data_IF_322333588299
#
_entry.id   IF_322333588299
#
_cell.length_a   1.000
_cell.length_b   1.000
_cell.length_c   1.000
_cell.angle_alpha   90.00
_cell.angle_beta   90.00
_cell.angle_gamma   90.00
#
_symmetry.space_group_name_H-M   'P 1'
#
loop_
_entity.id
_entity.type
_entity.pdbx_description
1 polymer ?
#
# COMPACT_ATOMS: atom_id res chain seq x y z
N UNK A 1 -4.75 18.78 -28.64
CA UNK A 1 -4.56 16.99 -29.10
C UNK A 1 -3.63 16.34 -28.04
N UNK A 2 -2.43 17.27 -27.51
CA UNK A 2 -2.28 16.51 -26.29
C UNK A 2 -2.71 16.00 -24.84
N UNK A 3 -3.93 16.72 -24.29
CA UNK A 3 -4.22 16.97 -23.31
C UNK A 3 -4.87 15.76 -23.13
N UNK A 4 -6.08 15.28 -24.30
CA UNK A 4 -7.12 14.34 -24.30
C UNK A 4 -6.31 13.22 -24.62
N UNK A 5 -5.45 12.94 -25.15
CA UNK A 5 -4.20 11.94 -25.16
C UNK A 5 -4.46 11.40 -23.81
N UNK A 6 -3.58 12.40 -22.98
CA UNK A 6 -3.19 12.45 -21.51
C UNK A 6 -3.98 11.81 -20.71
N UNK A 7 -5.32 12.31 -20.59
CA UNK A 7 -6.60 12.21 -19.96
C UNK A 7 -6.84 10.45 -20.02
N UNK A 8 -6.69 10.33 -21.57
CA UNK A 8 -7.60 9.26 -21.39
C UNK A 8 -6.76 7.94 -21.19
N UNK A 9 -5.26 8.52 -21.57
CA UNK A 9 -3.95 7.49 -20.79
C UNK A 9 -4.09 7.31 -19.36
N UNK A 10 -4.24 8.31 -18.76
CA UNK A 10 -4.50 8.08 -17.60
C UNK A 10 -5.55 7.44 -17.00
N UNK A 11 -6.90 7.41 -17.31
CA UNK A 11 -8.10 6.94 -17.14
C UNK A 11 -7.60 5.54 -17.24
N UNK A 12 -6.77 4.98 -18.79
CA UNK A 12 -6.54 3.72 -18.75
C UNK A 12 -5.55 2.97 -18.20
N UNK A 13 -4.89 3.80 -17.44
CA UNK A 13 -3.93 3.50 -16.76
C UNK A 13 -4.23 3.13 -14.75
N UNK A 14 -5.56 4.02 -14.81
CA UNK A 14 -6.17 3.53 -13.78
C UNK A 14 -7.12 2.42 -13.68
N UNK A 15 -7.60 2.00 -14.58
CA UNK A 15 -8.88 0.75 -14.93
C UNK A 15 -8.32 0.09 -15.11
N UNK A 16 -6.51 -0.39 -15.53
CA UNK A 16 -5.89 -1.65 -15.99
C UNK A 16 -4.95 -1.80 -14.72
N UNK A 17 -5.35 -3.59 -14.59
CA UNK A 17 -4.40 -4.08 -13.60
C UNK A 17 -3.19 -3.90 -13.57
N UNK A 18 -1.89 -3.80 -13.17
CA UNK A 18 -0.41 -3.71 -13.26
C UNK A 18 -0.05 -5.28 -13.78
N UNK A 19 0.68 -5.30 -14.58
CA UNK A 19 1.19 -6.66 -15.57
C UNK A 19 1.64 -7.77 -14.16
N UNK A 20 2.79 -7.11 -13.52
CA UNK A 20 3.30 -7.96 -12.36
C UNK A 20 2.24 -8.51 -11.47
N UNK A 21 1.05 -7.42 -11.08
CA UNK A 21 -0.20 -7.87 -10.16
C UNK A 21 -1.03 -9.15 -10.90
N UNK A 22 -1.36 -8.68 -12.05
CA UNK A 22 -1.89 -9.74 -12.97
C UNK A 22 -1.13 -11.03 -12.89
N UNK A 23 -0.32 -11.21 -12.95
CA UNK A 23 0.79 -12.62 -12.78
C UNK A 23 1.21 -13.28 -11.74
N UNK A 24 0.51 -12.33 -10.37
CA UNK A 24 0.18 -13.00 -9.06
C UNK A 24 -1.28 -13.22 -9.00
N UNK A 25 -2.31 -12.82 -9.47
CA UNK A 25 -3.76 -13.14 -9.42
C UNK A 25 -3.70 -14.36 -10.27
N UNK A 26 -2.96 -14.66 -11.50
CA UNK A 26 -2.72 -16.26 -12.78
C UNK A 26 -2.20 -17.54 -11.70
N UNK A 27 -1.13 -17.02 -10.73
CA UNK A 27 -0.53 -17.61 -9.96
C UNK A 27 -1.44 -17.83 -8.56
N UNK A 28 -1.37 -17.19 -7.93
CA UNK A 28 -2.80 -17.56 -6.92
C UNK A 28 -3.47 -18.35 -7.48
N UNK A 29 -4.56 -17.96 -8.45
CA UNK A 29 -6.03 -18.86 -9.67
C UNK A 29 -5.40 -20.17 -9.80
N UNK A 30 -4.11 -20.29 -10.39
CA UNK A 30 -3.36 -21.15 -11.14
C UNK A 30 -3.54 -22.79 -9.66
N UNK A 31 -3.36 -22.01 -8.35
CA UNK A 31 -3.14 -22.75 -7.03
C UNK A 31 -4.39 -23.09 -6.35
N UNK A 32 -5.22 -22.33 -7.38
CA UNK A 32 -7.10 -22.68 -6.55
C UNK A 32 -7.11 -21.87 -4.74
N UNK A 33 -6.26 -20.73 -5.49
CA UNK A 33 -6.03 -19.61 -4.63
C UNK A 33 -6.98 -18.60 -4.44
N UNK A 34 -7.16 -17.91 -3.83
CA UNK A 34 -8.77 -16.76 -3.08
C UNK A 34 -8.57 -15.61 -2.26
N UNK A 35 -8.84 -14.82 -2.78
CA UNK A 35 -8.49 -13.43 -1.36
C UNK A 35 -10.10 -13.23 -0.42
N UNK A 36 -9.52 -13.38 0.88
CA UNK A 36 -10.97 -12.99 1.66
C UNK A 36 -10.43 -11.51 2.41
N UNK A 37 -12.01 -10.78 2.39
CA UNK A 37 -11.12 -9.03 3.01
C UNK A 37 -12.01 -8.70 4.25
N UNK A 38 -11.76 -8.37 4.74
CA UNK A 38 -12.26 -7.80 5.91
C UNK A 38 -12.54 -6.33 6.31
N UNK A 39 -13.14 -5.50 7.28
CA UNK A 39 -13.29 -4.47 7.25
C UNK A 39 -11.54 -3.81 7.85
N UNK A 40 -10.92 -4.77 8.08
CA UNK A 40 -9.58 -4.16 8.83
C UNK A 40 -8.56 -5.15 8.12
N UNK A 41 -8.63 -6.59 7.37
CA UNK A 41 -7.39 -6.73 6.70
C UNK A 41 -7.69 -7.50 5.58
N UNK A 42 -6.79 -8.01 4.47
CA UNK A 42 -6.94 -8.71 3.50
C UNK A 42 -6.13 -10.01 3.74
N UNK A 43 -6.60 -11.39 3.41
CA UNK A 43 -6.33 -12.63 3.73
C UNK A 43 -6.20 -13.03 2.46
N UNK A 44 -4.78 -13.65 1.69
CA UNK A 44 -4.59 -14.22 0.41
C UNK A 44 -4.70 -15.77 1.07
N UNK A 45 -5.05 -16.50 0.37
CA UNK A 45 -5.40 -18.17 0.92
C UNK A 45 -4.83 -18.88 -0.72
N UNK A 46 -3.98 -20.19 0.17
CA UNK A 46 -3.65 -21.19 -1.26
C UNK A 46 -3.85 -22.41 -0.81
N UNK A 47 -5.01 -22.57 -0.88
CA UNK A 47 -5.10 -24.51 -0.24
C UNK A 47 -4.20 -24.80 -1.12
N UNK A 48 -3.69 -26.25 0.46
CA UNK A 48 -2.88 -27.52 -0.02
C UNK A 48 -4.20 -28.75 0.32
N UNK A 49 -3.56 -29.62 -0.38
CA UNK A 49 -4.39 -31.19 0.71
C UNK A 49 -4.74 -31.35 2.06
N UNK A 50 -3.75 -30.99 2.48
CA UNK A 50 -3.80 -31.19 4.22
C UNK A 50 -4.01 -29.49 5.30
N UNK A 51 -4.18 -28.67 3.80
CA UNK A 51 -4.15 -26.81 4.92
C UNK A 51 -5.43 -26.17 3.88
N UNK A 52 -6.72 -26.71 3.76
CA UNK A 52 -7.76 -25.96 3.35
C UNK A 52 -7.48 -24.25 3.12
N UNK A 53 -7.26 -23.56 4.26
CA UNK A 53 -6.80 -22.41 4.91
C UNK A 53 -5.54 -22.34 5.09
N UNK A 54 -4.83 -22.60 3.78
CA UNK A 54 -3.48 -21.99 4.62
C UNK A 54 -2.98 -20.39 3.92
N UNK A 55 -3.42 -19.58 4.38
CA UNK A 55 -2.87 -18.06 4.78
C UNK A 55 -0.95 -18.44 3.63
N UNK A 56 -1.06 -17.34 2.88
CA UNK A 56 -0.08 -17.07 2.14
C UNK A 56 0.66 -15.42 2.24
N UNK A 57 -0.36 -14.75 2.38
CA UNK A 57 -0.19 -13.35 2.58
C UNK A 57 -1.04 -12.73 3.35
N UNK A 58 -0.79 -11.70 4.38
CA UNK A 58 -2.26 -10.76 4.92
C UNK A 58 -1.61 -9.37 5.00
N UNK A 59 -2.20 -8.43 5.13
CA UNK A 59 -2.57 -6.97 5.23
C UNK A 59 -3.39 -6.57 6.23
N UNK A 60 -3.00 -5.90 7.44
CA UNK A 60 -4.25 -5.49 8.40
C UNK A 60 -3.52 -4.17 8.54
N UNK A 61 -4.33 -3.20 8.62
CA UNK A 61 -4.75 -2.22 8.71
C UNK A 61 -5.77 -1.13 9.41
N UNK A 62 -5.46 -0.40 9.72
CA UNK A 62 -6.02 0.56 10.99
C UNK A 62 -6.57 2.19 10.19
N UNK A 63 -7.65 2.90 10.54
CA UNK A 63 -7.85 4.22 10.16
C UNK A 63 -6.65 5.15 11.31
N UNK A 64 -6.13 5.78 10.24
CA UNK A 64 -5.13 6.77 11.18
C UNK A 64 -6.03 7.80 11.59
N UNK A 65 -6.14 7.40 13.17
CA UNK A 65 -6.72 8.39 14.06
C UNK A 65 -6.45 8.03 15.48
N UNK A 66 -6.45 9.29 16.25
CA UNK A 66 -6.07 9.66 17.87
C UNK A 66 -4.48 9.54 17.84
N UNK A 67 -3.68 9.18 18.95
CA UNK A 67 -2.98 9.70 19.45
C UNK A 67 -1.34 9.30 18.95
N UNK A 68 -1.44 8.20 18.11
CA UNK A 68 -0.41 7.59 17.44
C UNK A 68 0.23 8.40 16.18
N UNK A 69 -1.16 8.81 15.52
CA UNK A 69 -0.52 10.05 14.16
C UNK A 69 -1.17 11.53 14.83
N UNK A 70 -0.17 12.15 15.36
CA UNK A 70 -0.62 13.27 15.85
C UNK A 70 -0.90 14.29 15.09
N UNK A 71 -0.82 14.25 13.71
CA UNK A 71 -1.10 14.56 12.06
C UNK A 71 -2.42 14.26 11.75
N UNK A 72 -2.91 14.90 11.03
CA UNK A 72 -4.07 14.51 9.63
C UNK A 72 -3.12 14.29 8.31
N UNK A 73 -3.17 13.02 8.27
CA UNK A 73 -2.48 12.09 7.06
C UNK A 73 -3.67 11.90 6.18
N UNK A 74 -4.56 13.16 6.18
CA UNK A 74 -5.50 12.80 5.54
C UNK A 74 -6.91 11.89 5.12
N UNK A 75 -6.95 11.31 6.50
CA UNK A 75 -7.77 9.89 6.92
C UNK A 75 -7.27 8.86 6.22
N UNK A 76 -6.02 8.49 5.65
CA UNK A 76 -5.53 7.24 5.33
C UNK A 76 -5.36 6.28 6.28
N UNK A 77 -5.65 5.38 5.60
CA UNK A 77 -5.32 3.95 6.44
C UNK A 77 -3.72 3.39 6.06
N UNK A 78 -3.46 3.08 7.76
CA UNK A 78 -2.33 2.88 8.23
C UNK A 78 -2.14 1.30 8.06
N UNK A 79 -1.49 0.86 7.28
CA UNK A 79 -0.70 -1.02 7.73
C UNK A 79 -0.33 -1.00 9.29
N UNK A 80 -0.70 -1.70 9.72
CA UNK A 80 -0.62 -1.97 11.66
C UNK A 80 0.08 -3.27 11.32
N UNK A 81 0.05 -4.05 10.43
CA UNK A 81 0.74 -5.55 10.31
C UNK A 81 0.80 -6.04 8.75
N UNK A 82 1.77 -6.85 8.31
CA UNK A 82 1.87 -7.57 7.43
C UNK A 82 2.21 -8.25 7.36
N UNK A 83 2.11 -9.62 6.85
CA UNK A 83 2.71 -10.56 7.31
C UNK A 83 3.00 -11.82 5.65
N UNK A 84 3.83 -12.26 4.90
CA UNK A 84 3.93 -12.96 4.11
C UNK A 84 4.77 -14.69 4.18
N UNK A 85 4.42 -15.50 3.43
CA UNK A 85 4.49 -16.54 3.64
C UNK A 85 5.22 -17.25 2.33
N UNK A 86 6.88 -16.12 2.22
CA UNK A 86 7.70 -16.41 1.12
C UNK A 86 7.23 -16.84 -0.43
N UNK A 87 6.00 -16.18 -0.73
CA UNK A 87 5.58 -16.60 -2.10
C UNK A 87 5.24 -15.49 -3.05
N UNK A 88 5.98 -14.44 -2.72
CA UNK A 88 6.09 -13.12 -3.49
C UNK A 88 4.64 -12.52 -3.94
N UNK A 89 3.36 -12.79 -3.05
CA UNK A 89 2.16 -12.12 -3.27
C UNK A 89 2.20 -11.20 -2.58
N UNK A 90 2.86 -10.63 -1.83
CA UNK A 90 2.79 -9.76 -0.68
C UNK A 90 2.09 -8.22 -1.57
N UNK A 91 2.49 -7.99 -2.69
CA UNK A 91 2.29 -6.82 -3.21
C UNK A 91 0.64 -6.63 -3.56
N UNK A 92 0.42 -7.86 -4.43
CA UNK A 92 -1.10 -8.29 -4.28
C UNK A 92 -2.11 -7.91 -3.13
N UNK A 93 -1.80 -8.31 -1.93
CA UNK A 93 -2.55 -8.34 -0.69
C UNK A 93 -2.29 -6.48 -0.48
N UNK A 94 -1.75 -5.98 -0.14
CA UNK A 94 -1.33 -4.61 -0.64
C UNK A 94 -2.16 -3.50 -1.97
N UNK A 95 -2.25 -4.40 -3.11
CA UNK A 95 -2.64 -4.04 -3.99
C UNK A 95 -4.24 -3.62 -3.56
N UNK A 96 -4.83 -5.00 -2.96
CA UNK A 96 -6.26 -5.41 -2.30
C UNK A 96 -6.83 -4.33 -1.43
N UNK A 97 -5.37 -4.02 -0.74
CA UNK A 97 -5.84 -3.26 0.50
C UNK A 97 -5.70 -2.07 0.52
N UNK A 98 -5.19 -1.18 -0.60
CA UNK A 98 -5.00 0.04 -1.30
C UNK A 98 -6.45 0.54 -1.56
N UNK A 99 -7.37 -0.62 -2.51
CA UNK A 99 -8.54 0.01 -3.35
C UNK A 99 -9.30 -0.61 -2.43
N UNK A 100 -9.47 -1.07 -1.07
CA UNK A 100 -10.32 -0.73 0.10
C UNK A 100 -10.39 0.59 0.83
N UNK A 101 -9.47 1.24 1.00
CA UNK A 101 -9.33 2.15 1.37
C UNK A 101 -10.32 3.15 0.65
N UNK A 102 -11.22 3.16 -0.61
CA UNK A 102 -12.13 3.98 -1.02
C UNK A 102 -11.46 5.14 -1.65
N UNK A 103 -9.87 5.41 -2.09
CA UNK A 103 -9.33 6.38 -2.67
C UNK A 103 -9.23 7.61 -1.24
N UNK A 104 -8.75 6.90 0.10
CA UNK A 104 -8.58 7.85 0.59
C UNK A 104 -6.65 7.74 0.98
N UNK A 105 -6.19 6.23 0.39
CA UNK A 105 -4.87 5.51 0.50
C UNK A 105 -4.35 4.90 1.83
N UNK A 106 -3.27 4.46 1.44
CA UNK A 106 -2.46 4.05 2.36
C UNK A 106 -1.36 3.99 2.78
N UNK A 107 -0.61 4.14 3.95
CA UNK A 107 0.46 4.37 4.63
C UNK A 107 1.23 3.37 5.01
N UNK A 108 2.52 3.05 5.33
CA UNK A 108 3.13 2.31 5.91
C UNK A 108 3.56 2.46 7.71
N UNK A 109 2.89 1.55 8.28
CA UNK A 109 3.47 1.56 9.47
C UNK A 109 5.23 2.10 9.68
N UNK A 110 5.35 3.16 10.20
CA UNK A 110 6.25 3.85 10.25
C UNK A 110 7.49 3.33 11.60
N UNK A 111 6.69 2.24 12.20
CA UNK A 111 7.70 2.36 13.32
C UNK A 111 8.25 1.35 13.71
N UNK A 112 7.82 -0.03 12.30
CA UNK A 112 8.44 -1.39 12.61
C UNK A 112 8.33 -2.48 11.33
N UNK A 113 9.01 -1.35 9.93
CA UNK A 113 9.15 -1.84 8.38
C UNK A 113 10.00 -3.10 7.99
N UNK A 114 9.75 -3.94 8.09
CA UNK A 114 10.51 -5.11 7.75
C UNK A 114 11.26 -5.13 5.89
N UNK A 115 11.67 -5.34 6.09
CA UNK A 115 12.80 -5.25 4.95
C UNK A 115 11.74 -5.64 3.65
N UNK A 116 10.89 -6.96 3.73
CA UNK A 116 10.22 -7.12 2.81
C UNK A 116 9.15 -6.17 2.45
N UNK A 117 8.85 -5.66 3.52
CA UNK A 117 7.06 -4.71 4.05
C UNK A 117 7.95 -3.69 2.66
N UNK A 118 9.23 -2.82 3.15
CA UNK A 118 9.99 -2.15 2.33
C UNK A 118 10.01 -2.37 1.11
N UNK A 119 10.56 -3.50 0.38
CA UNK A 119 10.51 -3.66 -0.95
C UNK A 119 8.82 -3.97 -1.71
N UNK A 120 7.66 -3.91 -0.87
CA UNK A 120 6.95 -3.51 -1.15
C UNK A 120 6.46 -2.46 -1.51
N UNK A 121 6.84 -1.10 -0.31
CA UNK A 121 6.71 0.15 -0.79
C UNK A 121 7.69 0.41 -1.81
N UNK A 122 8.67 0.53 -1.97
CA UNK A 122 9.74 0.43 -3.07
C UNK A 122 9.48 0.37 -4.32
N UNK A 123 8.79 -1.27 -4.47
CA UNK A 123 8.27 -1.22 -5.77
C UNK A 123 7.24 -0.18 -6.33
N UNK A 124 5.79 -0.14 -5.21
CA UNK A 124 4.72 1.00 -5.12
C UNK A 124 5.32 2.11 -5.81
N UNK A 125 6.36 2.70 -5.55
CA UNK A 125 7.31 4.19 -5.50
C UNK A 125 7.93 4.23 -6.69
N UNK A 126 8.42 3.44 -7.39
CA UNK A 126 9.13 3.16 -8.74
C UNK A 126 8.88 2.64 -9.59
N UNK A 127 7.68 1.95 -9.46
CA UNK A 127 7.33 0.67 -10.70
C UNK A 127 5.99 0.80 -10.91
N UNK A 128 4.89 1.79 -10.03
CA UNK A 128 3.88 1.29 -9.99
C UNK A 128 3.42 2.89 -10.78
N UNK A 129 2.92 3.12 -12.28
CA UNK A 129 2.47 4.26 -12.51
C UNK A 129 1.11 4.58 -12.72
N UNK A 130 0.18 3.31 -12.09
CA UNK A 130 -1.08 3.28 -12.26
C UNK A 130 -1.95 3.71 -10.33
N UNK A 131 -0.56 3.99 -9.82
CA UNK A 131 -0.50 4.59 -7.87
C UNK A 131 -0.13 5.76 -8.03
N UNK A 132 -1.38 6.59 -7.36
CA UNK A 132 -0.77 7.94 -6.85
C UNK A 132 -0.02 8.01 -5.82
N UNK A 133 1.12 8.55 -5.74
CA UNK A 133 1.95 8.72 -4.46
C UNK A 133 2.07 10.12 -4.59
N UNK A 134 1.37 10.81 -3.32
CA UNK A 134 1.38 11.80 -2.04
C UNK A 134 2.28 12.14 -1.05
N UNK A 135 3.48 13.24 -1.48
CA UNK A 135 4.50 13.34 -0.09
C UNK A 135 3.83 13.32 0.93
N UNK A 136 4.21 13.03 2.29
CA UNK A 136 3.59 13.35 3.44
C UNK A 136 4.66 14.29 4.04
N UNK A 137 4.15 15.25 4.64
CA UNK A 137 4.93 16.06 5.69
C UNK A 137 4.96 15.05 7.23
N UNK A 138 6.65 15.74 8.11
CA UNK A 138 6.14 15.40 9.38
C UNK A 138 6.04 16.92 10.39
N UNK A 139 5.65 16.44 11.37
CA UNK A 139 5.58 17.94 12.43
C UNK A 139 7.19 18.42 12.13
N UNK A 140 8.16 18.01 11.55
CA UNK A 140 9.46 19.17 11.79
C UNK A 140 9.60 19.38 10.12
N UNK A 141 9.17 18.76 9.00
CA UNK A 141 9.60 19.21 8.05
C UNK A 141 8.33 19.18 6.99
N UNK A 142 7.75 20.68 7.15
CA UNK A 142 6.70 21.10 6.43
C UNK A 142 6.91 21.33 4.93
N UNK A 143 6.84 19.85 4.38
CA UNK A 143 7.47 20.41 3.08
C UNK A 143 6.53 20.89 2.05
N UNK A 144 5.38 20.90 2.23
CA UNK A 144 3.71 21.60 1.57
C UNK A 144 3.18 22.44 2.49
N UNK A 145 2.49 23.68 1.93
CA UNK A 145 1.41 24.56 2.95
C UNK A 145 0.37 24.22 3.64
N UNK A 146 -0.22 22.61 2.70
CA UNK A 146 -1.40 21.96 3.04
C UNK A 146 -1.30 21.43 4.27
N UNK A 147 -2.17 21.16 5.42
CA UNK A 147 -2.08 20.45 6.55
C UNK A 147 -2.59 19.23 6.77
N UNK A 148 -3.48 18.27 5.41
CA UNK A 148 -3.93 17.38 5.92
C UNK A 148 -3.17 16.31 5.58
N UNK A 149 -2.02 16.68 5.46
CA UNK A 149 -0.37 15.68 4.86
C UNK A 149 0.81 15.82 6.13
N UNK A 150 0.15 16.60 6.63
CA UNK A 150 1.41 16.38 8.44
C UNK A 150 0.94 15.11 8.62
N UNK A 151 1.75 14.62 9.15
CA UNK A 151 1.47 13.01 9.27
C UNK A 151 2.58 13.24 10.59
N UNK A 152 2.45 13.02 11.75
CA UNK A 152 3.19 12.87 13.08
C UNK A 152 3.77 11.25 13.09
N UNK A 153 3.99 10.58 12.14
CA UNK A 153 4.57 9.26 12.14
C UNK A 153 5.80 9.24 12.67
N UNK A 154 6.43 8.34 13.48
CA UNK A 154 7.69 7.96 14.10
C UNK A 154 8.05 7.12 12.81
N UNK A 155 9.60 7.61 12.79
CA UNK A 155 10.42 6.53 11.48
C UNK A 155 11.06 5.68 11.97
N UNK A 156 11.01 4.27 11.84
CA UNK A 156 11.27 3.18 11.84
C UNK A 156 12.54 3.25 12.84
N UNK A 157 11.97 2.51 13.52
CA UNK A 157 12.92 1.39 15.00
C UNK A 157 13.89 2.50 15.84
N UNK A 158 13.81 3.72 15.82
CA UNK A 158 14.54 5.03 16.91
C UNK A 158 13.33 5.38 17.64
N UNK A 159 12.51 5.78 18.07
CA UNK A 159 11.38 6.66 18.41
C UNK A 159 12.04 8.03 17.95
N UNK A 160 12.74 8.38 16.67
CA UNK A 160 13.39 9.44 16.43
C UNK A 160 12.52 9.88 15.11
N UNK A 161 13.00 11.37 14.85
CA UNK A 161 12.20 11.82 13.71
C UNK A 161 13.60 11.02 12.22
N UNK A 162 12.91 11.82 11.27
CA UNK A 162 13.75 12.00 9.65
C UNK A 162 15.20 12.36 10.30
N UNK A 163 15.39 13.75 10.80
CA UNK A 163 16.71 13.60 11.06
C UNK A 163 17.24 12.15 11.84
N UNK A 164 17.35 11.73 12.69
CA UNK A 164 17.83 10.73 13.66
C UNK A 164 18.26 9.66 12.66
N UNK A 165 17.11 9.58 11.07
CA UNK A 165 17.19 8.34 10.57
C UNK A 165 18.36 8.53 9.63
N UNK A 166 18.14 9.94 9.24
CA UNK A 166 18.88 10.42 8.34
C UNK A 166 19.80 12.02 8.39
N UNK A 167 21.10 11.09 9.64
CA UNK A 167 21.50 12.60 10.37
C UNK A 167 22.53 13.34 9.22
N UNK A 168 22.81 12.89 8.03
CA UNK A 168 23.87 13.51 7.39
C UNK A 168 22.91 14.14 5.84
N UNK A 169 21.48 14.06 6.29
CA UNK A 169 20.50 14.84 4.98
C UNK A 169 19.35 14.56 5.60
N UNK A 170 18.59 15.83 6.80
CA UNK A 170 17.62 15.66 7.16
C UNK A 170 16.07 15.79 6.26
N UNK A 171 16.36 15.54 5.00
CA UNK A 171 15.54 15.83 3.59
C UNK A 171 15.47 14.41 2.94
N UNK A 172 16.36 13.25 3.24
CA UNK A 172 16.55 12.33 2.88
C UNK A 172 15.23 11.13 3.02
N UNK A 173 14.49 11.40 3.80
CA UNK A 173 13.37 10.88 4.56
C UNK A 173 12.51 11.16 2.75
N UNK A 174 12.30 12.29 2.19
CA UNK A 174 11.33 12.78 1.12
C UNK A 174 11.36 11.71 0.34
N UNK A 175 12.61 11.20 0.08
CA UNK A 175 13.21 10.26 -1.31
C UNK A 175 12.81 8.96 -0.57
N UNK A 176 12.44 8.76 0.68
CA UNK A 176 11.85 7.33 1.30
C UNK A 176 10.44 6.62 0.69
N UNK A 177 10.39 5.65 0.30
CA UNK A 177 8.80 5.36 -0.06
C UNK A 177 7.89 5.24 1.19
N UNK A 178 8.69 5.00 2.02
CA UNK A 178 7.73 5.10 3.70
C UNK A 178 7.34 6.57 3.85
N UNK A 179 7.96 7.73 3.25
CA UNK A 179 7.22 9.03 3.72
C UNK A 179 6.23 9.45 2.48
N UNK A 180 5.53 8.23 1.87
CA UNK A 180 4.07 8.56 0.66
C UNK A 180 2.87 7.58 1.28
N UNK A 181 1.77 8.33 0.99
CA UNK A 181 0.75 8.15 0.56
C UNK A 181 0.28 7.24 -0.57
N UNK A 182 0.10 6.43 -0.49
CA UNK A 182 0.01 5.61 -1.94
C UNK A 182 -2.05 5.43 -2.19
N UNK A 183 -2.39 6.04 -3.11
CA UNK A 183 -3.95 5.94 -3.61
C UNK A 183 -4.42 4.96 -4.78
N UNK A 184 -5.32 4.47 -4.87
CA UNK A 184 -5.32 4.36 -6.58
C UNK A 184 -6.99 4.92 -6.61
N UNK A 185 -7.37 5.33 -7.84
CA UNK A 185 -8.90 5.91 -8.08
C UNK A 185 -9.83 4.65 -7.95
N UNK A 186 -9.71 3.38 -8.45
CA UNK A 186 -10.32 2.51 -9.00
C UNK A 186 -10.38 1.27 -7.97
N UNK A 187 -11.00 0.07 -8.37
CA UNK A 187 -10.54 -1.48 -7.92
C UNK A 187 -10.90 -2.32 -8.85
N UNK A 188 -9.30 -1.92 -10.13
CA UNK A 188 -9.07 -2.80 -10.88
C UNK A 188 -8.42 -4.47 -10.13
N UNK A 189 -8.22 -4.32 -9.60
CA UNK A 189 -7.85 -5.98 -8.93
C UNK A 189 -8.89 -6.60 -8.61
N UNK A 190 -9.52 -5.76 -7.36
CA UNK A 190 -10.65 -6.42 -7.10
C UNK A 190 -11.66 -6.71 -7.98
N UNK A 191 -11.95 -6.23 -8.85
CA UNK A 191 -13.02 -6.38 -9.85
C UNK A 191 -12.40 -7.74 -10.69
N UNK A 192 -10.95 -7.90 -10.88
CA UNK A 192 -10.55 -9.27 -11.65
C UNK A 192 -10.66 -10.15 -11.06
N UNK A 193 -10.23 -10.01 -9.25
CA UNK A 193 -10.70 -11.08 -8.76
C UNK A 193 -11.88 -11.51 -8.66
N UNK A 194 -13.01 -10.52 -8.21
CA UNK A 194 -14.11 -11.23 -8.64
C UNK A 194 -15.01 -11.87 -10.12
N UNK A 195 -14.41 -11.18 -10.71
CA UNK A 195 -14.84 -11.91 -12.49
C UNK A 195 -14.27 -13.32 -12.44
N UNK A 196 -13.12 -13.66 -11.67
CA UNK A 196 -12.42 -14.95 -11.62
C UNK A 196 -13.05 -15.48 -10.47
N UNK A 197 -14.03 -15.13 -9.61
CA UNK A 197 -15.03 -15.76 -8.47
C UNK A 197 -13.66 -16.14 -7.16
N UNK A 198 -12.59 -15.57 -7.02
CA UNK A 198 -11.83 -15.53 -6.12
C UNK A 198 -11.58 -14.61 -4.77
N UNK A 199 -12.54 -13.28 -5.18
CA UNK A 199 -12.87 -12.66 -3.76
C UNK A 199 -13.88 -13.30 -3.02
N UNK A 200 -14.01 -12.87 -1.60
CA UNK A 200 -14.47 -13.57 -0.62
C UNK A 200 -14.88 -12.51 0.31
#
# INVERSE_FOLDING_TARGET
MNLLREYIREILLTESVDPKIMSMIDELEKNGGYAEVFPDRVILFQPTENTPRRWVAMVAYDTVVGAHAGGRCGGAESVVQSATAKTGLGPLAYDIAIELTGGLGMISDRASVSSDARAVWDYYMNNRPDVIKQQLDNTNDLLTPEKDDNCEQEIEGTGGTAVDMFPDNPRAWIKSSLSKLYKKSGTPVMDELRKRGMLR
#
